data_IF_052770370502
#
_entry.id   IF_052770370502
#
_cell.length_a   1.000
_cell.length_b   1.000
_cell.length_c   1.000
_cell.angle_alpha   90.00
_cell.angle_beta   90.00
_cell.angle_gamma   90.00
#
_symmetry.space_group_name_H-M   'P 1'
#
loop_
_entity.id
_entity.type
_entity.pdbx_description
1 polymer ?
#
# COMPACT_ATOMS: atom_id res chain seq x y z
N UNK A 1 7.34 13.16 -20.19
CA UNK A 1 7.18 11.40 -19.83
C UNK A 1 8.41 11.78 -18.91
N UNK A 2 8.19 11.10 -17.62
CA UNK A 2 9.04 11.86 -16.40
C UNK A 2 10.39 10.47 -15.92
N UNK A 3 11.56 10.58 -15.80
CA UNK A 3 12.77 10.15 -15.86
C UNK A 3 13.13 9.09 -14.32
N UNK A 4 12.65 8.23 -13.98
CA UNK A 4 12.61 7.54 -12.93
C UNK A 4 14.29 7.38 -12.31
N UNK A 5 14.91 8.36 -12.86
CA UNK A 5 16.56 7.96 -12.68
C UNK A 5 16.78 8.83 -11.12
N UNK A 6 16.01 9.23 -10.63
CA UNK A 6 16.59 10.64 -9.18
C UNK A 6 16.39 9.10 -8.30
N UNK A 7 17.95 9.27 -7.98
CA UNK A 7 18.62 8.17 -7.33
C UNK A 7 18.33 8.72 -5.61
N UNK A 8 17.49 7.77 -4.88
CA UNK A 8 16.85 7.96 -3.63
C UNK A 8 18.13 8.20 -2.67
N UNK A 9 17.98 9.17 -2.01
CA UNK A 9 19.07 9.59 -1.06
C UNK A 9 20.49 8.28 -0.40
N UNK A 10 21.63 8.62 -0.76
CA UNK A 10 22.41 7.69 -0.02
C UNK A 10 22.92 8.38 1.38
N UNK A 11 22.97 7.71 2.35
CA UNK A 11 23.66 8.05 3.17
C UNK A 11 25.25 7.23 3.55
N UNK A 12 26.32 7.82 3.77
CA UNK A 12 27.25 7.01 3.98
C UNK A 12 27.09 7.14 5.58
N UNK A 13 27.79 5.55 5.97
CA UNK A 13 27.73 5.30 7.45
C UNK A 13 29.54 6.27 8.09
N UNK A 14 29.13 7.08 9.02
CA UNK A 14 30.57 8.02 9.92
C UNK A 14 31.43 7.09 10.51
N UNK A 15 30.85 5.53 11.12
CA UNK A 15 31.36 4.78 11.46
C UNK A 15 31.59 5.68 13.44
N UNK A 16 30.83 6.51 13.89
CA UNK A 16 30.99 7.01 14.86
C UNK A 16 29.46 6.28 15.65
N UNK A 17 28.84 5.67 15.46
CA UNK A 17 27.50 5.23 16.18
C UNK A 17 27.42 3.78 15.76
N UNK A 18 27.62 3.25 16.63
CA UNK A 18 27.31 1.15 16.44
C UNK A 18 25.86 1.19 16.07
N UNK A 19 25.23 0.50 14.85
CA UNK A 19 24.50 -0.09 14.31
C UNK A 19 23.96 1.16 13.67
N UNK A 20 24.71 2.02 12.93
CA UNK A 20 24.07 3.02 12.18
C UNK A 20 23.30 2.39 10.90
N UNK A 21 22.08 2.61 10.28
CA UNK A 21 21.73 1.77 9.32
C UNK A 21 21.96 2.78 7.56
N UNK A 22 22.91 2.08 7.49
CA UNK A 22 23.57 1.95 6.04
C UNK A 22 22.91 1.32 4.81
N UNK A 23 23.32 1.90 3.56
CA UNK A 23 22.92 1.37 2.72
C UNK A 23 20.90 1.30 2.05
N UNK A 24 20.62 2.25 0.73
CA UNK A 24 19.38 1.96 0.42
C UNK A 24 18.51 2.45 1.33
N UNK A 25 18.15 3.48 2.20
CA UNK A 25 17.23 4.00 3.41
C UNK A 25 16.06 4.73 2.57
N UNK A 26 15.08 3.47 2.41
CA UNK A 26 13.62 2.76 2.02
C UNK A 26 13.02 3.18 3.33
N UNK A 27 12.26 3.93 3.58
CA UNK A 27 11.25 4.09 4.60
C UNK A 27 11.09 2.68 5.54
N UNK A 28 10.81 1.41 5.00
CA UNK A 28 10.69 0.40 5.10
C UNK A 28 11.52 0.45 6.04
N UNK A 29 13.04 0.03 6.17
CA UNK A 29 14.03 -0.07 6.98
C UNK A 29 14.21 0.44 8.31
N UNK A 30 14.32 2.45 8.25
CA UNK A 30 14.75 3.25 9.32
C UNK A 30 13.43 3.65 10.05
N UNK A 31 11.99 3.62 9.43
CA UNK A 31 10.83 4.51 10.47
C UNK A 31 9.75 3.46 10.65
N UNK A 32 9.61 2.22 9.87
CA UNK A 32 8.87 1.29 10.05
C UNK A 32 9.26 0.42 11.23
N UNK A 33 10.45 0.29 12.10
CA UNK A 33 10.17 -0.64 13.58
C UNK A 33 9.91 0.28 14.79
N UNK A 34 10.30 1.49 14.32
CA UNK A 34 9.80 2.69 15.40
C UNK A 34 8.09 3.03 15.09
N UNK A 35 7.88 2.95 14.24
CA UNK A 35 6.49 2.99 14.17
C UNK A 35 5.65 2.03 14.42
N UNK A 36 5.90 0.60 14.53
CA UNK A 36 5.49 -0.79 14.67
C UNK A 36 5.80 -0.98 16.09
N UNK A 37 6.53 -0.19 16.94
CA UNK A 37 6.44 -0.51 18.13
C UNK A 37 5.85 0.53 19.21
N UNK A 38 5.32 1.75 18.52
CA UNK A 38 4.65 2.81 19.07
C UNK A 38 3.25 2.20 18.84
N UNK A 39 2.35 1.87 18.10
CA UNK A 39 1.58 1.72 17.38
C UNK A 39 1.07 0.13 18.20
N UNK A 40 1.89 -0.68 18.64
CA UNK A 40 1.22 -1.53 19.43
C UNK A 40 1.02 -1.32 20.59
N UNK A 41 1.90 -0.33 21.55
CA UNK A 41 1.32 0.05 22.31
C UNK A 41 0.03 0.81 22.36
N UNK A 42 -0.03 1.83 21.46
CA UNK A 42 -1.04 2.82 21.39
C UNK A 42 -2.31 1.75 21.29
N UNK A 43 -2.61 1.04 20.33
CA UNK A 43 -3.96 0.29 19.64
C UNK A 43 -3.92 -0.89 20.81
N UNK A 44 -3.45 -1.38 21.99
CA UNK A 44 -3.54 -2.19 22.69
C UNK A 44 -4.72 -2.07 23.59
N UNK A 45 -5.68 -2.47 23.56
CA UNK A 45 -7.18 -2.80 23.82
C UNK A 45 -7.74 -1.51 23.53
N UNK A 46 -7.83 -1.13 21.95
CA UNK A 46 -8.63 -0.51 21.38
C UNK A 46 -9.86 -1.64 19.80
N UNK A 47 -10.81 -1.77 19.92
CA UNK A 47 -11.41 -2.08 19.13
C UNK A 47 -10.70 -2.24 17.89
N UNK A 48 -10.96 -2.95 16.88
CA UNK A 48 -10.94 -2.98 15.54
C UNK A 48 -12.22 -2.05 15.04
N UNK A 49 -12.02 -0.89 14.16
CA UNK A 49 -12.76 -0.29 13.51
C UNK A 49 -13.04 -0.98 11.94
N UNK A 50 -14.27 -1.53 11.80
CA UNK A 50 -14.62 -1.85 10.43
C UNK A 50 -14.69 -0.86 9.39
N UNK A 51 -13.42 -1.32 8.61
CA UNK A 51 -13.62 -0.41 6.79
C UNK A 51 -14.84 -0.26 6.35
N UNK A 52 -16.00 0.72 6.60
CA UNK A 52 -16.76 0.95 5.79
C UNK A 52 -16.87 1.99 4.46
N UNK A 53 -17.31 1.34 3.74
CA UNK A 53 -16.30 2.34 2.36
C UNK A 53 -17.71 3.37 2.42
N UNK A 54 -17.52 4.53 2.26
CA UNK A 54 -18.24 5.90 2.65
C UNK A 54 -19.24 5.92 1.03
N UNK A 55 -20.50 6.77 0.98
CA UNK A 55 -21.12 6.79 -0.30
C UNK A 55 -19.95 7.11 -1.48
N UNK A 56 -20.47 6.64 -3.13
CA UNK A 56 -19.57 6.75 -3.90
C UNK A 56 -18.77 5.69 -4.06
N UNK A 57 -18.06 4.97 -3.22
CA UNK A 57 -17.25 3.97 -3.31
C UNK A 57 -17.74 2.52 -3.62
N UNK A 58 -17.11 1.73 -4.47
CA UNK A 58 -17.71 0.45 -4.65
C UNK A 58 -16.90 -0.36 -4.96
N UNK A 59 -17.62 -1.80 -4.14
CA UNK A 59 -16.43 -2.82 -4.41
C UNK A 59 -16.42 -3.96 -5.23
N UNK A 60 -15.51 -4.00 -6.03
CA UNK A 60 -15.75 -4.46 -7.11
C UNK A 60 -14.56 -6.24 -7.31
N UNK A 61 -14.85 -7.34 -7.51
CA UNK A 61 -14.30 -8.22 -7.58
C UNK A 61 -13.36 -8.39 -9.29
N UNK A 62 -11.85 -8.16 -9.07
CA UNK A 62 -11.10 -8.05 -10.21
C UNK A 62 -10.17 -9.18 -10.52
N UNK A 63 -9.90 -9.65 -11.15
CA UNK A 63 -8.83 -10.76 -11.85
C UNK A 63 -6.82 -9.98 -11.27
N UNK A 64 -6.61 -10.85 -10.59
CA UNK A 64 -5.31 -10.38 -10.30
C UNK A 64 -4.49 -10.24 -11.10
N UNK A 65 -4.20 -10.26 -12.43
CA UNK A 65 -3.26 -10.54 -13.45
C UNK A 65 -3.33 -9.64 -14.36
N UNK A 66 -4.92 -9.05 -14.68
CA UNK A 66 -5.42 -8.22 -15.66
C UNK A 66 -6.15 -6.88 -14.59
N UNK A 67 -6.80 -6.68 -14.00
CA UNK A 67 -6.93 -5.89 -13.03
C UNK A 67 -8.74 -5.38 -13.67
N UNK A 68 -8.92 -6.17 -14.56
CA UNK A 68 -10.85 -6.58 -15.31
C UNK A 68 -11.51 -7.06 -14.27
N UNK A 69 -12.88 -7.23 -14.65
CA UNK A 69 -13.66 -7.97 -13.86
C UNK A 69 -13.74 -9.33 -13.92
N UNK A 70 -13.37 -10.13 -12.85
CA UNK A 70 -13.22 -11.69 -12.49
C UNK A 70 -14.35 -12.50 -12.93
N UNK A 71 -14.04 -13.52 -13.38
CA UNK A 71 -14.95 -14.88 -14.06
C UNK A 71 -15.06 -15.87 -13.22
N UNK A 72 -14.31 -15.38 -12.18
CA UNK A 72 -14.27 -16.46 -11.28
C UNK A 72 -12.29 -16.68 -11.23
N UNK A 73 -12.27 -17.69 -10.15
CA UNK A 73 -11.03 -18.06 -9.97
C UNK A 73 -9.93 -17.32 -9.23
N UNK A 74 -8.73 -16.41 -9.54
CA UNK A 74 -7.62 -15.52 -9.56
C UNK A 74 -8.28 -13.97 -9.02
N UNK A 75 -9.11 -13.92 -8.00
CA UNK A 75 -9.78 -12.83 -7.80
C UNK A 75 -9.57 -12.01 -6.38
N UNK A 76 -9.72 -10.75 -6.30
CA UNK A 76 -9.65 -9.91 -5.60
C UNK A 76 -10.76 -9.10 -5.11
N UNK A 77 -11.38 -9.00 -3.86
CA UNK A 77 -12.14 -7.38 -4.09
C UNK A 77 -11.26 -6.19 -4.45
N UNK A 78 -11.60 -5.14 -4.53
CA UNK A 78 -11.03 -4.11 -5.01
C UNK A 78 -11.97 -3.08 -4.61
N UNK A 79 -11.84 -1.77 -4.22
CA UNK A 79 -12.25 -0.85 -4.12
C UNK A 79 -12.10 0.30 -5.21
N UNK A 80 -12.98 1.00 -5.70
CA UNK A 80 -13.61 2.24 -7.22
C UNK A 80 -14.30 3.17 -6.44
N UNK A 81 -14.19 4.54 -7.25
CA UNK A 81 -15.14 5.34 -7.21
C UNK A 81 -16.51 5.05 -8.07
N UNK A 82 -17.66 5.36 -7.61
CA UNK A 82 -18.54 4.83 -8.79
C UNK A 82 -18.75 5.12 -9.99
N UNK A 83 -18.34 4.35 -11.20
CA UNK A 83 -18.19 4.81 -12.41
C UNK A 83 -16.61 4.76 -13.05
N UNK A 84 -16.07 4.30 -11.82
CA UNK A 84 -14.35 3.89 -12.31
C UNK A 84 -14.54 2.61 -12.46
N UNK A 85 -15.29 1.62 -11.90
CA UNK A 85 -15.17 0.66 -12.22
C UNK A 85 -14.64 -0.31 -13.22
N UNK A 86 -14.15 -1.21 -13.83
CA UNK A 86 -14.18 -1.84 -14.71
C UNK A 86 -15.42 -2.45 -14.98
N UNK A 87 -15.39 -2.30 -16.30
CA UNK A 87 -16.73 -2.86 -17.49
C UNK A 87 -16.90 -3.93 -17.92
N UNK A 88 -17.80 -4.85 -17.85
CA UNK A 88 -17.57 -6.02 -19.04
C UNK A 88 -17.30 -5.33 -20.67
N UNK A 89 -16.11 -5.87 -21.25
CA UNK A 89 -15.87 -5.54 -22.66
C UNK A 89 -16.92 -5.52 -23.15
N UNK A 90 -17.19 -4.29 -24.19
CA UNK A 90 -18.40 -4.05 -24.57
C UNK A 90 -19.44 -3.51 -24.52
N UNK A 91 -19.80 -2.77 -22.93
CA UNK A 91 -20.41 -1.97 -22.47
C UNK A 91 -20.72 -0.52 -22.95
N UNK A 92 -21.42 0.52 -23.41
CA UNK A 92 -21.62 1.36 -24.11
C UNK A 92 -21.07 1.99 -23.36
#
# INVERSE_FOLDING_TARGET
MDDHRRDLGRTTASGAIKDQISGYEGGAKSAQPAWDSFMKSVLEGVPEEPLTPPPGIVTVNIDRSTGQLANGGNSRAEYFIEGTQPTPAGSP
#
